data_IF_087258173364
#
_entry.id   IF_087258173364
#
_cell.length_a   1.000
_cell.length_b   1.000
_cell.length_c   1.000
_cell.angle_alpha   90.00
_cell.angle_beta   90.00
_cell.angle_gamma   90.00
#
_symmetry.space_group_name_H-M   'P 1'
#
loop_
_entity.id
_entity.type
_entity.pdbx_description
1 polymer ?
#
# COMPACT_ATOMS: atom_id res chain seq x y z
N UNK A 1 -15.62 1.18 -27.00
CA UNK A 1 -14.95 0.10 -26.45
C UNK A 1 -13.70 0.81 -25.58
N UNK A 2 -14.16 0.28 -23.83
CA UNK A 2 -13.27 1.19 -23.07
C UNK A 2 -11.97 0.25 -22.82
N UNK A 3 -10.83 0.96 -23.44
CA UNK A 3 -9.44 0.66 -23.08
C UNK A 3 -9.66 -0.19 -21.94
N UNK A 4 -8.88 -0.75 -21.17
CA UNK A 4 -8.39 -1.10 -20.39
C UNK A 4 -7.62 0.06 -19.58
N UNK A 5 -7.87 0.22 -18.58
CA UNK A 5 -7.12 1.55 -17.65
C UNK A 5 -5.81 0.84 -17.98
N UNK A 6 -4.42 2.27 -18.14
CA UNK A 6 -2.95 1.92 -18.15
C UNK A 6 -3.10 2.66 -16.67
N UNK A 7 -2.09 1.63 -16.35
CA UNK A 7 -0.86 1.92 -14.73
C UNK A 7 0.07 2.97 -15.11
N UNK A 8 0.46 3.69 -13.92
CA UNK A 8 1.55 4.44 -13.89
C UNK A 8 2.82 3.55 -13.90
N UNK A 9 2.37 2.63 -13.22
CA UNK A 9 4.00 1.67 -13.11
C UNK A 9 3.39 0.10 -13.98
N UNK A 10 4.75 -1.34 -14.24
CA UNK A 10 4.74 -2.27 -14.68
C UNK A 10 3.90 -3.54 -13.45
N UNK A 11 3.04 -3.86 -13.57
CA UNK A 11 2.80 -4.78 -12.70
C UNK A 11 2.54 -6.04 -13.70
N UNK A 12 3.66 -6.59 -13.24
CA UNK A 12 3.77 -7.86 -14.37
C UNK A 12 2.87 -8.79 -12.88
N UNK A 13 2.56 -9.80 -14.38
CA UNK A 13 2.37 -11.34 -13.93
C UNK A 13 2.98 -11.80 -12.60
N UNK A 14 3.93 -12.06 -12.85
CA UNK A 14 5.38 -12.08 -12.36
C UNK A 14 6.06 -11.50 -11.26
N UNK A 15 5.44 -10.14 -11.30
CA UNK A 15 5.29 -9.59 -9.54
C UNK A 15 4.39 -9.91 -8.95
N UNK A 16 3.05 -9.97 -9.63
CA UNK A 16 1.54 -9.83 -8.96
C UNK A 16 1.56 -11.36 -8.17
N UNK A 17 2.83 -12.50 -8.73
CA UNK A 17 2.41 -14.02 -8.16
C UNK A 17 2.97 -13.75 -6.88
N UNK A 18 3.75 -13.23 -6.78
CA UNK A 18 4.69 -13.00 -5.70
C UNK A 18 4.08 -12.13 -4.47
N UNK A 19 3.37 -10.86 -4.81
CA UNK A 19 2.40 -9.97 -4.30
C UNK A 19 2.04 -10.41 -3.10
N UNK A 20 2.34 -9.78 -1.90
CA UNK A 20 1.39 -10.36 -0.57
C UNK A 20 1.60 -9.08 0.36
N UNK A 21 0.09 -8.93 0.78
CA UNK A 21 -0.18 -8.13 2.05
C UNK A 21 0.32 -8.88 3.40
N UNK A 22 1.04 -7.94 3.84
CA UNK A 22 0.88 -8.31 5.49
C UNK A 22 1.28 -6.61 5.88
N UNK A 23 1.33 -6.80 7.56
CA UNK A 23 1.40 -5.85 8.41
C UNK A 23 3.03 -5.35 8.91
N UNK A 24 3.52 -3.76 8.79
CA UNK A 24 4.79 -3.14 8.84
C UNK A 24 5.36 -3.37 10.31
N UNK A 25 5.72 -4.11 10.98
CA UNK A 25 6.11 -4.46 12.58
C UNK A 25 6.52 -2.79 12.98
N UNK A 26 6.89 -1.92 12.10
CA UNK A 26 6.92 -1.05 12.71
C UNK A 26 6.04 -0.01 12.67
N UNK A 27 5.23 0.11 12.01
CA UNK A 27 3.86 0.98 12.02
C UNK A 27 2.58 0.31 12.37
N UNK A 28 2.56 -1.10 12.36
CA UNK A 28 1.31 -2.06 12.40
C UNK A 28 -0.28 -1.66 11.55
N UNK A 29 0.91 -1.05 10.07
CA UNK A 29 -0.07 -1.05 9.04
C UNK A 29 0.18 -1.78 7.84
N UNK A 30 -0.64 -2.05 7.44
CA UNK A 30 -1.12 -3.06 5.79
C UNK A 30 -0.10 -2.60 5.02
N UNK A 31 0.92 -3.39 4.68
CA UNK A 31 1.94 -2.72 3.16
C UNK A 31 2.45 -3.92 2.40
N UNK A 32 2.34 -3.52 1.05
CA UNK A 32 3.03 -4.60 0.31
C UNK A 32 4.29 -4.64 0.04
N UNK A 33 4.13 -6.10 -0.40
CA UNK A 33 5.77 -6.77 -0.56
C UNK A 33 5.88 -8.03 -1.07
N UNK A 34 6.71 -8.29 -1.64
CA UNK A 34 7.04 -9.73 -2.47
C UNK A 34 7.54 -10.65 -1.20
N UNK A 35 7.93 -11.66 -1.41
CA UNK A 35 8.45 -13.04 -0.89
C UNK A 35 9.41 -13.67 -1.25
N UNK A 36 10.76 -13.04 -0.77
CA UNK A 36 11.99 -13.93 -1.26
C UNK A 36 12.54 -14.88 -0.21
N UNK A 37 12.99 -15.78 -0.78
CA UNK A 37 13.65 -16.29 -0.10
C UNK A 37 13.38 -16.41 1.30
N UNK A 38 11.79 -17.07 1.45
CA UNK A 38 11.44 -16.88 2.95
C UNK A 38 11.29 -15.19 3.73
N UNK A 39 12.00 -14.24 3.46
CA UNK A 39 11.66 -13.29 3.78
C UNK A 39 10.38 -11.98 3.05
N UNK A 40 10.24 -11.30 4.04
CA UNK A 40 9.11 -10.31 3.17
C UNK A 40 9.98 -9.21 3.08
N UNK A 41 9.73 -8.51 1.65
CA UNK A 41 10.87 -7.27 1.09
C UNK A 41 9.25 -6.31 0.77
N UNK A 42 9.48 -5.39 1.22
CA UNK A 42 8.59 -4.22 0.88
C UNK A 42 9.34 -3.17 0.33
N UNK A 43 10.66 -2.79 0.37
CA UNK A 43 11.29 -2.24 -1.08
C UNK A 43 12.70 -3.22 -1.45
N UNK A 44 12.70 -3.69 -2.54
CA UNK A 44 13.61 -4.72 -2.77
C UNK A 44 15.11 -3.67 -3.54
N UNK A 45 14.86 -2.13 -3.28
CA UNK A 45 15.81 -1.44 -3.76
C UNK A 45 17.19 -1.20 -2.07
N UNK A 46 16.19 -2.07 -1.23
CA UNK A 46 16.68 -2.22 -0.06
C UNK A 46 17.21 -3.26 0.72
N UNK A 47 18.02 -3.41 1.60
CA UNK A 47 18.71 -4.71 1.88
C UNK A 47 17.97 -4.97 2.77
N UNK A 48 17.86 -6.23 3.21
CA UNK A 48 16.84 -6.92 4.40
C UNK A 48 16.00 -5.80 5.43
N UNK A 49 17.33 -5.77 6.67
CA UNK A 49 17.74 -4.89 7.49
C UNK A 49 16.60 -3.06 6.96
N UNK A 50 16.58 -2.78 5.95
CA UNK A 50 16.22 -1.53 4.97
C UNK A 50 16.91 -0.05 5.52
N UNK A 51 18.03 -1.21 5.46
CA UNK A 51 19.37 -0.02 6.17
C UNK A 51 20.64 0.78 4.69
N UNK A 52 20.13 -0.12 3.73
CA UNK A 52 21.31 -0.05 2.82
C UNK A 52 20.76 0.02 1.40
N UNK A 53 21.09 0.77 0.50
CA UNK A 53 20.84 0.86 -0.71
C UNK A 53 21.41 -0.47 -1.63
N UNK A 54 20.65 -1.77 -1.74
CA UNK A 54 21.32 -2.88 -2.90
C UNK A 54 20.62 -2.49 -4.04
N UNK A 55 21.40 -3.57 -4.78
CA UNK A 55 20.72 -4.12 -6.38
C UNK A 55 20.43 -4.95 -6.12
N UNK A 56 18.45 -4.47 -6.78
CA UNK A 56 17.64 -5.74 -6.24
C UNK A 56 17.93 -7.18 -7.22
N UNK A 57 18.04 -6.66 -8.40
CA UNK A 57 18.64 -8.40 -9.55
C UNK A 57 19.96 -9.40 -8.88
N UNK A 58 20.63 -8.65 -7.77
CA UNK A 58 22.34 -9.01 -6.92
C UNK A 58 21.69 -9.66 -5.96
N UNK A 59 20.64 -9.20 -5.45
CA UNK A 59 20.43 -9.04 -3.90
C UNK A 59 19.65 -10.38 -3.96
N UNK A 60 18.29 -10.10 -4.48
CA UNK A 60 17.05 -10.50 -4.30
C UNK A 60 16.65 -11.78 -5.47
N UNK A 61 17.06 -11.39 -6.14
CA UNK A 61 17.07 -11.90 -7.78
C UNK A 61 15.68 -11.36 -8.71
N UNK A 62 15.02 -10.31 -8.39
CA UNK A 62 14.32 -9.32 -9.06
C UNK A 62 14.14 -8.58 -9.85
N UNK A 63 13.47 -8.03 -10.88
CA UNK A 63 13.67 -6.66 -11.89
C UNK A 63 13.95 -5.72 -10.84
N UNK A 64 14.50 -4.05 -11.08
CA UNK A 64 14.38 -3.43 -10.42
C UNK A 64 13.26 -2.68 -10.73
N UNK A 65 12.40 -2.78 -11.85
CA UNK A 65 11.39 -2.33 -11.96
C UNK A 65 9.99 -2.92 -10.73
N UNK A 66 10.46 -3.42 -9.76
CA UNK A 66 9.61 -4.00 -9.08
C UNK A 66 9.34 -3.26 -7.66
N UNK A 67 10.85 -2.58 -7.25
CA UNK A 67 10.81 -1.81 -6.35
C UNK A 67 9.67 -0.56 -6.53
N UNK A 68 9.81 0.22 -8.15
CA UNK A 68 8.97 0.98 -8.54
C UNK A 68 7.42 0.24 -8.08
N UNK A 69 6.87 -0.74 -8.33
CA UNK A 69 5.59 -0.78 -8.42
C UNK A 69 5.34 -1.07 -7.20
N UNK A 70 6.17 -1.63 -5.80
CA UNK A 70 6.18 -1.69 -4.53
C UNK A 70 6.00 -0.74 -3.92
N UNK A 71 7.07 0.59 -4.32
CA UNK A 71 6.66 2.12 -4.06
C UNK A 71 5.31 2.60 -4.42
N UNK A 72 4.53 1.89 -5.61
CA UNK A 72 3.77 2.97 -6.02
C UNK A 72 2.53 2.17 -5.65
N UNK A 73 2.93 1.00 -5.43
CA UNK A 73 1.39 0.46 -4.50
C UNK A 73 1.10 0.73 -2.74
N UNK A 74 2.06 0.97 -2.16
CA UNK A 74 2.42 1.19 -0.43
C UNK A 74 2.01 2.75 -0.50
N UNK A 75 1.98 3.70 -1.81
CA UNK A 75 1.65 5.20 -1.12
C UNK A 75 0.63 5.25 -2.07
N UNK A 76 -0.29 4.21 -2.81
CA UNK A 76 -1.57 4.66 -3.24
C UNK A 76 -2.13 4.06 -1.68
N UNK A 77 -1.70 2.83 -1.73
CA UNK A 77 -2.85 2.43 -0.38
C UNK A 77 -2.93 3.78 1.20
N UNK A 78 -1.37 4.00 1.16
CA UNK A 78 -1.20 5.44 1.69
C UNK A 78 -2.52 6.55 1.79
N UNK A 79 -2.75 6.87 0.72
CA UNK A 79 -2.85 7.94 0.04
C UNK A 79 -5.00 7.61 0.32
N UNK A 80 -4.86 6.60 -0.29
CA UNK A 80 -6.43 5.80 -0.24
C UNK A 80 -6.98 5.92 1.41
N UNK A 81 -6.08 5.43 2.16
CA UNK A 81 -6.37 5.42 3.60
C UNK A 81 -6.58 7.21 4.18
N UNK A 82 -5.97 7.59 3.98
CA UNK A 82 -5.88 9.19 4.27
C UNK A 82 -7.42 10.27 3.76
N UNK A 83 -7.75 9.66 2.34
CA UNK A 83 -8.81 9.90 1.92
C UNK A 83 -10.10 9.54 2.54
N UNK A 84 -10.27 8.08 3.08
CA UNK A 84 -11.53 7.35 3.33
C UNK A 84 -11.25 8.01 5.01
N UNK A 85 -10.42 8.09 5.48
CA UNK A 85 -10.45 8.53 7.11
C UNK A 85 -11.11 10.18 6.64
N UNK A 86 -10.64 10.97 6.05
CA UNK A 86 -10.79 12.50 5.59
C UNK A 86 -12.44 12.60 5.17
N UNK A 87 -12.96 11.46 4.57
CA UNK A 87 -14.07 11.42 3.87
C UNK A 87 -14.92 11.20 4.72
N UNK A 88 -14.86 10.26 5.67
CA UNK A 88 -15.66 9.57 6.67
C UNK A 88 -15.58 10.82 7.77
N UNK A 89 -14.28 11.30 8.07
CA UNK A 89 -14.39 12.38 9.52
C UNK A 89 -15.43 13.32 9.05
N UNK A 90 -15.18 13.76 7.61
CA UNK A 90 -15.80 15.32 7.09
C UNK A 90 -17.22 15.04 6.97
N UNK A 91 -17.74 13.46 6.77
CA UNK A 91 -19.30 13.16 6.72
C UNK A 91 -19.79 13.42 7.95
N UNK A 92 -19.44 13.07 8.91
CA UNK A 92 -19.76 12.82 10.80
C UNK A 92 -19.56 14.03 11.15
N UNK A 93 -18.92 15.21 10.56
CA UNK A 93 -18.12 16.60 11.36
C UNK A 93 -19.40 17.33 10.89
N UNK A 94 -20.18 17.72 9.54
CA UNK A 94 -21.36 17.93 8.84
C UNK A 94 -22.49 17.56 9.18
N UNK A 95 -22.70 16.07 9.96
CA UNK A 95 -23.90 15.92 10.54
C UNK A 95 -23.90 15.98 11.78
N UNK A 96 -22.62 16.49 12.63
CA UNK A 96 -22.80 17.33 13.82
C UNK A 96 -22.44 18.74 14.08
N UNK A 97 -22.56 19.43 12.71
CA UNK A 97 -22.40 20.71 12.96
C UNK A 97 -20.53 21.14 13.52
N UNK A 98 -19.96 20.45 13.29
CA UNK A 98 -18.82 20.85 13.46
C UNK A 98 -17.78 21.61 12.20
N UNK A 99 -17.43 22.52 12.25
CA UNK A 99 -16.21 22.69 11.16
C UNK A 99 -14.95 22.97 11.18
N UNK A 100 -14.48 22.23 12.39
CA UNK A 100 -13.31 21.70 12.30
C UNK A 100 -12.49 20.40 12.23
N UNK A 101 -11.46 20.22 12.18
CA UNK A 101 -11.28 18.60 11.82
C UNK A 101 -9.64 18.53 12.98
N UNK A 102 -9.95 19.17 14.18
CA UNK A 102 -9.02 18.77 15.03
C UNK A 102 -9.46 17.43 15.98
N UNK A 103 -10.40 17.42 16.49
CA UNK A 103 -10.72 15.91 17.03
C UNK A 103 -10.90 14.93 15.92
N UNK A 104 -10.52 14.85 14.63
CA UNK A 104 -10.43 13.83 13.47
C UNK A 104 -8.38 13.73 13.57
N UNK A 105 -7.71 14.92 13.50
CA UNK A 105 -6.27 14.54 13.88
C UNK A 105 -5.92 14.06 14.32
N UNK A 106 -6.62 14.49 15.69
CA UNK A 106 -5.96 13.78 17.28
C UNK A 106 -6.14 12.30 17.33
N UNK A 107 -7.54 12.04 16.88
CA UNK A 107 -8.28 10.40 16.58
C UNK A 107 -7.15 9.70 15.97
N UNK A 108 -6.98 9.81 15.00
CA UNK A 108 -5.67 9.06 13.83
C UNK A 108 -4.51 9.59 13.70
N UNK A 109 -4.30 10.12 14.81
CA UNK A 109 -2.48 10.63 14.81
C UNK A 109 -1.77 9.34 15.06
N UNK A 110 -2.35 8.75 15.51
CA UNK A 110 -1.98 7.23 15.67
C UNK A 110 -2.29 6.42 14.76
N UNK A 111 -1.80 4.53 14.35
CA UNK A 111 -2.24 4.09 13.29
C UNK A 111 -2.72 2.60 14.15
N UNK A 112 -2.87 3.06 14.95
CA UNK A 112 -4.20 1.92 16.07
C UNK A 112 -5.64 1.88 15.48
N UNK A 113 -5.57 3.33 15.24
CA UNK A 113 -6.86 3.94 14.59
C UNK A 113 -7.53 3.24 12.97
N UNK A 114 -6.47 3.18 12.53
CA UNK A 114 -5.81 3.40 10.68
C UNK A 114 -5.67 1.94 10.62
N UNK A 115 -5.14 0.72 11.67
CA UNK A 115 -4.88 -0.20 11.21
C UNK A 115 -6.21 -1.18 9.91
N UNK A 116 -7.10 -1.07 11.26
CA UNK A 116 -8.13 -2.03 10.45
C UNK A 116 -8.56 -1.43 8.74
N UNK A 117 -8.70 -0.19 8.63
CA UNK A 117 -8.97 0.59 7.62
C UNK A 117 -8.19 0.05 6.57
N UNK A 118 -7.11 0.36 6.84
CA UNK A 118 -5.76 0.38 6.05
C UNK A 118 -5.81 -1.34 5.66
N UNK A 119 -5.78 -2.62 5.98
CA UNK A 119 -6.14 -3.68 5.85
C UNK A 119 -7.00 -3.80 4.81
N UNK A 120 -8.21 -3.62 5.27
CA UNK A 120 -9.84 -3.74 4.44
C UNK A 120 -9.17 -3.01 2.93
N UNK A 121 -8.20 -1.65 2.57
CA UNK A 121 -8.37 -0.92 1.41
C UNK A 121 -6.96 -1.50 0.52
N UNK A 122 -6.03 -2.47 1.40
CA UNK A 122 -4.78 -3.12 0.68
C UNK A 122 -5.74 -4.40 0.24
N UNK A 123 -6.58 -5.15 0.68
CA UNK A 123 -7.36 -6.48 0.33
C UNK A 123 -8.14 -5.75 -1.24
N UNK A 124 -8.94 -4.79 -1.08
CA UNK A 124 -9.43 -4.02 -1.91
C UNK A 124 -8.66 -3.77 -2.91
N UNK A 125 -7.53 -2.93 -2.91
CA UNK A 125 -6.65 -2.90 -3.87
C UNK A 125 -5.56 -3.68 -4.92
N UNK A 126 -5.77 -5.13 -4.37
CA UNK A 126 -5.29 -6.70 -4.40
C UNK A 126 -6.20 -6.86 -5.57
N UNK A 127 -7.46 -7.18 -4.59
CA UNK A 127 -8.58 -7.55 -5.42
C UNK A 127 -8.55 -7.09 -7.14
N UNK A 128 -8.76 -5.41 -6.80
CA UNK A 128 -9.07 -4.47 -8.11
C UNK A 128 -8.11 -4.75 -9.46
N UNK A 129 -6.61 -4.97 -8.42
CA UNK A 129 -5.42 -5.14 -9.17
C UNK A 129 -5.75 -6.65 -10.21
N UNK A 130 -6.13 -7.37 -9.50
CA UNK A 130 -6.39 -8.91 -10.16
C UNK A 130 -7.20 -8.74 -11.34
N UNK A 131 -8.66 -8.23 -10.66
CA UNK A 131 -10.11 -8.31 -11.73
C UNK A 131 -9.53 -7.37 -12.83
N UNK A 132 -8.32 -6.46 -12.67
CA UNK A 132 -8.57 -5.43 -13.89
C UNK A 132 -7.78 -5.93 -14.65
N UNK A 133 -6.46 -6.61 -14.62
CA UNK A 133 -4.83 -6.22 -15.61
C UNK A 133 -4.68 -7.83 -15.08
N UNK A 134 -5.31 -8.93 -14.58
CA UNK A 134 -4.29 -10.10 -14.63
C UNK A 134 -5.62 -11.22 -15.25
N UNK A 135 -6.89 -10.75 -14.99
CA UNK A 135 -8.20 -11.29 -15.75
C UNK A 135 -8.69 -10.84 -17.26
#
# INVERSE_FOLDING_TARGET
MNSKPTLPVSITTALFSRLKIDTDPTTNLAVFGIEVNDFFITDPSLSECGRFNVDPQATYGVPADWANALRWLNKTLEQACEDAINAGCLHIQNQLGITDGGFAGIFFSDNDNREGLQIVLAHYLYEQLEHSFLN
#
